data_IF_749467370492
#
_entry.id   IF_749467370492
#
_cell.length_a   1.000
_cell.length_b   1.000
_cell.length_c   1.000
_cell.angle_alpha   90.00
_cell.angle_beta   90.00
_cell.angle_gamma   90.00
#
_symmetry.space_group_name_H-M   'P 1'
#
loop_
_entity.id
_entity.type
_entity.pdbx_description
1 polymer ?
#
# COMPACT_ATOMS: atom_id res chain seq x y z
N UNK A 1 16.74 20.51 -41.39
CA UNK A 1 15.81 19.71 -40.20
C UNK A 1 16.38 20.48 -38.93
N UNK A 2 15.38 21.14 -38.01
CA UNK A 2 15.76 22.07 -36.81
C UNK A 2 16.01 20.72 -35.96
N UNK A 3 16.22 20.57 -34.42
CA UNK A 3 17.23 20.00 -34.17
C UNK A 3 15.72 19.11 -32.85
N UNK A 4 15.02 20.13 -32.81
CA UNK A 4 13.56 20.24 -32.40
C UNK A 4 12.08 18.86 -32.83
N UNK A 5 12.66 18.60 -34.16
CA UNK A 5 12.07 17.66 -34.38
C UNK A 5 12.64 16.09 -34.28
N UNK A 6 13.57 16.29 -33.92
CA UNK A 6 13.83 14.52 -33.69
C UNK A 6 13.47 13.88 -32.36
N UNK A 7 13.45 15.23 -31.16
CA UNK A 7 13.32 14.78 -29.69
C UNK A 7 11.74 14.98 -29.58
N UNK A 8 10.81 15.40 -30.62
CA UNK A 8 9.77 15.30 -30.92
C UNK A 8 9.12 13.87 -31.22
N UNK A 9 9.77 13.21 -32.29
CA UNK A 9 9.59 12.30 -33.07
C UNK A 9 9.97 11.13 -31.99
N UNK A 10 11.33 11.25 -31.02
CA UNK A 10 11.40 10.37 -30.34
C UNK A 10 10.35 10.23 -29.22
N UNK A 11 9.80 11.36 -28.36
CA UNK A 11 9.18 11.38 -27.27
C UNK A 11 7.66 10.76 -28.02
N UNK A 12 7.07 11.15 -29.08
CA UNK A 12 5.75 10.44 -29.40
C UNK A 12 6.57 8.93 -30.15
N UNK A 13 7.35 8.38 -29.88
CA UNK A 13 7.65 6.61 -29.95
C UNK A 13 7.77 6.64 -28.26
N UNK A 14 8.09 7.58 -27.47
CA UNK A 14 7.73 6.82 -26.55
C UNK A 14 6.78 6.97 -25.52
N UNK A 15 6.25 7.92 -25.73
CA UNK A 15 4.29 7.78 -25.60
C UNK A 15 3.80 7.32 -25.85
N UNK A 16 3.54 7.20 -27.77
CA UNK A 16 2.79 5.84 -28.47
C UNK A 16 3.15 4.58 -28.04
N UNK A 17 4.45 4.34 -27.29
CA UNK A 17 4.63 3.08 -26.50
C UNK A 17 4.37 2.78 -25.48
N UNK A 18 4.21 4.11 -24.25
CA UNK A 18 3.68 4.01 -22.99
C UNK A 18 2.14 3.68 -23.09
N UNK A 19 1.26 4.37 -23.92
CA UNK A 19 -0.28 4.29 -24.53
C UNK A 19 -0.52 3.07 -25.37
N UNK A 20 0.37 2.69 -25.91
CA UNK A 20 0.26 1.03 -26.54
C UNK A 20 0.43 -0.18 -25.19
N UNK A 21 1.27 0.30 -24.18
CA UNK A 21 1.52 -0.66 -23.04
C UNK A 21 0.30 -0.37 -22.52
N UNK A 22 -0.89 0.40 -22.32
CA UNK A 22 -1.63 0.52 -21.04
C UNK A 22 -3.28 0.04 -21.26
N UNK A 23 -2.94 -0.52 -23.24
CA UNK A 23 -3.79 -0.90 -23.79
C UNK A 23 -3.75 -2.24 -23.89
N UNK A 24 -2.83 -3.12 -23.80
CA UNK A 24 -2.35 -4.40 -24.22
C UNK A 24 -2.15 -5.22 -23.07
N UNK A 25 -2.64 -6.45 -22.80
CA UNK A 25 -2.65 -7.11 -21.43
C UNK A 25 -1.54 -7.87 -21.33
N UNK A 26 -0.19 -7.62 -21.94
CA UNK A 26 1.12 -8.37 -22.30
C UNK A 26 2.32 -8.04 -21.86
N UNK A 27 2.11 -6.88 -21.26
CA UNK A 27 3.38 -6.35 -20.47
C UNK A 27 3.54 -5.67 -19.03
N UNK A 28 4.70 -6.09 -18.39
CA UNK A 28 4.52 -5.96 -17.22
C UNK A 28 4.85 -4.53 -16.66
N UNK A 29 4.47 -3.85 -15.39
CA UNK A 29 5.09 -2.88 -14.66
C UNK A 29 6.40 -2.27 -14.71
N UNK A 30 6.96 -3.29 -14.85
CA UNK A 30 8.60 -3.08 -15.26
C UNK A 30 8.80 -2.04 -15.92
N UNK A 31 8.41 -2.32 -17.14
CA UNK A 31 8.41 -2.40 -18.65
C UNK A 31 8.18 -0.58 -18.96
N UNK A 32 7.10 -0.04 -17.95
CA UNK A 32 6.59 0.73 -18.11
C UNK A 32 7.19 1.95 -17.21
N UNK A 33 7.41 1.26 -15.61
CA UNK A 33 8.24 1.96 -14.99
C UNK A 33 9.62 2.37 -15.61
N UNK A 34 10.82 1.28 -16.21
CA UNK A 34 12.01 2.06 -17.06
C UNK A 34 11.06 2.65 -18.15
N UNK A 35 10.42 2.93 -18.76
CA UNK A 35 9.76 3.44 -19.98
C UNK A 35 9.61 4.96 -19.28
N UNK A 36 9.27 5.56 -18.08
CA UNK A 36 8.73 6.72 -17.70
C UNK A 36 10.13 6.87 -16.70
N UNK A 37 10.82 5.90 -16.61
CA UNK A 37 12.00 6.51 -16.05
C UNK A 37 13.38 7.21 -16.79
N UNK A 38 13.21 6.80 -18.43
CA UNK A 38 13.73 6.80 -19.48
C UNK A 38 13.32 8.53 -19.75
N UNK A 39 12.05 8.62 -20.25
CA UNK A 39 11.36 10.08 -20.26
C UNK A 39 12.08 10.77 -19.05
N UNK A 40 11.86 10.59 -17.94
CA UNK A 40 12.44 12.06 -16.78
C UNK A 40 13.26 11.29 -16.66
N UNK A 41 14.18 11.06 -16.64
CA UNK A 41 15.39 11.29 -16.63
C UNK A 41 16.04 12.01 -17.66
N UNK A 42 16.53 12.13 -18.98
CA UNK A 42 16.20 12.53 -20.31
C UNK A 42 15.49 13.69 -20.71
N UNK A 43 14.50 14.42 -19.91
CA UNK A 43 13.84 14.92 -19.89
C UNK A 43 13.28 15.66 -20.82
N UNK A 44 12.83 14.38 -22.00
CA UNK A 44 12.26 14.17 -23.11
C UNK A 44 10.88 14.67 -23.21
N UNK A 45 10.51 14.58 -21.97
CA UNK A 45 8.60 15.06 -21.55
C UNK A 45 8.38 16.90 -21.99
N UNK A 46 9.40 16.92 -21.46
CA UNK A 46 9.95 19.11 -21.72
C UNK A 46 9.60 19.73 -23.53
N UNK A 47 10.12 18.44 -24.18
CA UNK A 47 9.84 18.80 -25.44
C UNK A 47 7.99 19.15 -26.20
N UNK A 48 6.87 18.61 -25.24
CA UNK A 48 6.13 19.05 -25.27
C UNK A 48 5.42 20.50 -24.68
N UNK A 49 6.09 21.00 -23.55
CA UNK A 49 6.32 22.60 -22.69
C UNK A 49 5.46 22.18 -21.65
N UNK A 50 5.46 20.53 -21.26
CA UNK A 50 4.81 20.48 -20.19
C UNK A 50 6.06 20.51 -19.20
N UNK A 51 5.00 20.55 -17.31
CA UNK A 51 6.41 20.11 -16.23
C UNK A 51 5.78 18.33 -16.33
N UNK A 52 6.22 18.04 -15.35
CA UNK A 52 6.53 16.55 -15.18
C UNK A 52 5.40 16.35 -14.69
N UNK A 53 4.70 16.87 -14.11
CA UNK A 53 3.79 16.37 -13.08
C UNK A 53 2.26 16.56 -14.31
N UNK A 54 2.30 17.89 -15.06
CA UNK A 54 1.47 17.61 -16.17
C UNK A 54 1.62 17.05 -16.93
N UNK A 55 2.90 16.27 -18.01
CA UNK A 55 3.25 14.88 -18.32
C UNK A 55 2.64 13.59 -17.93
N UNK A 56 3.00 13.92 -16.84
CA UNK A 56 2.34 12.54 -15.82
C UNK A 56 1.02 12.16 -16.36
N UNK A 57 0.02 13.59 -16.03
CA UNK A 57 -1.49 13.65 -15.74
C UNK A 57 -2.29 13.67 -17.05
N UNK A 58 -1.61 14.33 -18.02
CA UNK A 58 -2.14 15.11 -19.14
C UNK A 58 -1.79 13.33 -20.37
N UNK A 59 -0.59 13.33 -20.44
CA UNK A 59 0.08 12.36 -21.18
C UNK A 59 -0.01 10.67 -20.81
N UNK A 60 0.52 10.53 -19.60
CA UNK A 60 0.75 8.90 -19.11
C UNK A 60 -0.99 8.80 -18.22
N UNK A 61 -1.83 9.59 -18.07
CA UNK A 61 -2.91 9.70 -17.30
C UNK A 61 -2.92 9.12 -16.04
N UNK A 62 -1.54 9.55 -15.20
CA UNK A 62 -1.33 8.65 -13.51
C UNK A 62 -1.00 10.06 -13.12
N UNK A 63 -1.31 9.92 -11.66
CA UNK A 63 -0.68 10.92 -11.09
C UNK A 63 0.88 10.51 -11.14
N UNK A 64 1.41 11.99 -10.73
CA UNK A 64 2.88 12.01 -10.59
C UNK A 64 3.47 10.78 -9.64
N UNK A 65 2.88 11.23 -8.32
CA UNK A 65 2.86 10.47 -7.24
C UNK A 65 3.08 8.89 -7.20
N UNK A 66 2.07 8.41 -8.52
CA UNK A 66 1.71 6.59 -8.64
C UNK A 66 3.16 6.36 -9.46
N UNK A 67 3.33 7.26 -10.56
CA UNK A 67 4.62 7.31 -11.63
C UNK A 67 5.84 7.25 -10.79
N UNK A 68 6.04 8.08 -10.36
CA UNK A 68 7.57 8.44 -9.22
C UNK A 68 7.25 7.63 -8.18
N UNK A 69 6.60 6.99 -7.37
CA UNK A 69 6.46 5.93 -6.75
C UNK A 69 7.02 4.28 -7.31
N UNK A 70 6.74 4.35 -8.72
CA UNK A 70 6.68 3.00 -9.07
C UNK A 70 8.24 3.06 -9.85
N UNK A 71 8.91 4.31 -10.20
CA UNK A 71 10.32 4.70 -11.28
C UNK A 71 11.28 4.21 -9.18
N UNK A 72 10.88 4.84 -8.35
CA UNK A 72 11.77 4.78 -7.13
C UNK A 72 11.60 3.66 -6.65
N UNK A 73 10.67 2.81 -6.90
CA UNK A 73 10.62 1.71 -6.61
C UNK A 73 11.42 0.23 -7.36
N UNK A 74 11.75 0.48 -8.65
CA UNK A 74 12.25 -0.03 -9.46
C UNK A 74 13.82 0.39 -9.13
N UNK A 75 14.25 1.57 -9.05
CA UNK A 75 15.34 1.70 -8.63
C UNK A 75 15.90 1.48 -7.35
N UNK A 76 15.30 1.58 -6.60
CA UNK A 76 15.79 1.00 -5.07
C UNK A 76 15.66 -0.60 -4.93
N UNK A 77 14.38 -1.42 -5.53
CA UNK A 77 14.62 -2.71 -5.53
C UNK A 77 15.07 -3.87 -6.73
N UNK A 78 14.82 -3.08 -7.71
CA UNK A 78 14.83 -3.83 -9.37
C UNK A 78 13.70 -4.11 -9.87
N UNK A 79 13.88 -5.08 -10.81
CA UNK A 79 12.83 -5.79 -11.80
C UNK A 79 12.03 -6.78 -11.16
N UNK A 80 12.26 -7.37 -10.51
CA UNK A 80 12.35 -8.23 -9.30
C UNK A 80 11.22 -8.18 -8.61
N UNK A 81 11.39 -6.89 -7.49
CA UNK A 81 9.83 -6.50 -7.30
C UNK A 81 9.18 -5.68 -7.50
N UNK A 82 9.28 -5.37 -9.08
CA UNK A 82 8.22 -4.93 -9.94
C UNK A 82 7.42 -6.31 -10.59
N UNK A 83 7.81 -7.14 -10.64
CA UNK A 83 7.15 -8.57 -11.06
C UNK A 83 6.81 -9.02 -10.06
N UNK A 84 7.13 -9.20 -8.69
CA UNK A 84 6.16 -9.28 -7.37
C UNK A 84 5.40 -8.65 -7.55
N UNK A 85 4.94 -7.53 -7.25
CA UNK A 85 4.17 -6.01 -7.25
C UNK A 85 3.18 -6.69 -8.20
N UNK A 86 2.91 -7.21 -9.24
CA UNK A 86 1.98 -7.42 -10.84
C UNK A 86 1.38 -8.70 -10.28
N UNK A 87 1.82 -9.79 -9.55
CA UNK A 87 1.23 -11.19 -8.81
C UNK A 87 0.77 -10.65 -7.52
N UNK A 88 1.46 -10.12 -6.58
CA UNK A 88 0.79 -9.98 -5.58
C UNK A 88 1.06 -8.28 -4.73
N UNK A 89 -0.34 -7.68 -4.28
CA UNK A 89 -0.06 -6.17 -3.94
C UNK A 89 1.09 -6.39 -2.62
N UNK A 90 2.10 -6.09 -2.59
CA UNK A 90 3.27 -6.32 -1.37
C UNK A 90 3.49 -4.50 -0.99
N UNK A 91 3.36 -4.84 0.68
CA UNK A 91 3.96 -3.18 1.28
C UNK A 91 4.99 -3.46 1.50
N UNK A 92 6.11 -2.11 1.75
CA UNK A 92 7.56 -2.35 1.33
C UNK A 92 8.27 -3.11 2.73
N UNK A 93 7.30 -3.20 3.68
CA UNK A 93 7.52 -3.63 4.95
C UNK A 93 7.92 -5.61 4.88
N UNK A 94 6.80 -6.29 4.02
CA UNK A 94 6.88 -7.33 3.86
C UNK A 94 7.60 -7.54 2.39
N UNK A 95 8.25 -6.59 1.64
CA UNK A 95 9.40 -6.63 0.31
C UNK A 95 10.27 -7.39 1.45
N UNK A 96 10.89 -6.26 2.43
CA UNK A 96 12.19 -6.01 3.28
C UNK A 96 11.98 -7.54 3.96
N UNK A 97 10.95 -8.47 4.41
CA UNK A 97 10.59 -9.53 5.03
C UNK A 97 11.30 -10.50 3.91
N UNK A 98 10.93 -10.50 3.10
CA UNK A 98 11.51 -11.74 1.61
C UNK A 98 11.97 -11.70 0.97
N UNK A 99 12.66 -9.99 0.83
CA UNK A 99 13.78 -9.85 -0.15
C UNK A 99 15.42 -10.37 0.33
N UNK A 100 15.27 -11.20 1.78
CA UNK A 100 16.56 -12.10 1.79
C UNK A 100 16.04 -13.57 1.21
N UNK A 101 15.04 -13.85 1.02
CA UNK A 101 14.53 -15.21 0.39
C UNK A 101 14.29 -15.03 -1.42
N UNK A 102 14.94 -13.76 -1.64
CA UNK A 102 14.60 -13.47 -3.06
C UNK A 102 16.18 -13.85 -3.87
N UNK A 103 16.53 -14.73 -5.06
CA UNK A 103 17.74 -15.00 -5.21
C UNK A 103 17.27 -15.11 -7.09
N UNK A 104 18.42 -13.74 -7.79
CA UNK A 104 17.73 -13.35 -9.12
C UNK A 104 16.00 -13.11 -9.33
N UNK A 105 15.53 -13.97 -10.15
CA UNK A 105 14.11 -13.86 -10.44
C UNK A 105 13.18 -14.87 -9.63
N UNK A 106 13.75 -15.83 -9.03
CA UNK A 106 13.04 -16.32 -8.16
C UNK A 106 12.90 -16.52 -6.59
N UNK A 107 12.19 -17.28 -6.12
CA UNK A 107 11.99 -16.80 -4.50
C UNK A 107 11.25 -18.06 -3.55
N UNK A 108 12.37 -17.97 -2.45
CA UNK A 108 12.03 -18.97 -1.95
C UNK A 108 10.61 -19.09 -1.02
N UNK A 109 10.08 -20.68 -1.39
CA UNK A 109 9.33 -21.40 -0.50
C UNK A 109 8.96 -22.34 -0.30
N UNK A 110 8.97 -22.70 1.06
CA UNK A 110 8.82 -24.08 1.41
C UNK A 110 10.12 -24.50 1.30
N UNK A 111 11.62 -24.03 1.23
CA UNK A 111 12.85 -24.83 0.75
C UNK A 111 13.32 -24.66 -0.61
N UNK A 112 12.11 -24.59 -1.56
CA UNK A 112 12.05 -24.61 -3.22
C UNK A 112 13.02 -23.48 -3.41
N UNK A 113 13.24 -22.81 -4.36
CA UNK A 113 13.30 -21.55 -5.68
C UNK A 113 12.24 -21.63 -6.80
N UNK A 114 11.00 -21.10 -6.56
CA UNK A 114 9.87 -20.74 -7.12
C UNK A 114 10.65 -19.65 -7.75
N UNK A 115 10.47 -19.89 -9.57
CA UNK A 115 9.99 -18.56 -10.54
C UNK A 115 9.53 -17.75 -10.13
N UNK A 116 9.84 -16.53 -10.32
CA UNK A 116 8.61 -14.93 -9.90
C UNK A 116 8.07 -14.76 -11.82
N UNK A 117 6.91 -15.45 -12.12
CA UNK A 117 6.49 -15.69 -13.16
C UNK A 117 4.95 -15.90 -12.90
N UNK A 118 3.95 -15.40 -14.18
CA UNK A 118 2.44 -15.62 -13.30
C UNK A 118 1.87 -17.00 -13.45
N UNK A 119 2.58 -17.96 -13.76
CA UNK A 119 2.13 -19.83 -13.67
C UNK A 119 2.20 -20.03 -12.45
N UNK A 120 3.41 -19.18 -11.61
CA UNK A 120 3.22 -19.59 -10.14
C UNK A 120 2.73 -18.34 -9.04
N UNK A 121 1.68 -17.33 -9.68
CA UNK A 121 1.52 -16.60 -9.07
C UNK A 121 0.15 -16.87 -8.00
N UNK A 122 -0.24 -18.42 -8.17
CA UNK A 122 -1.05 -18.50 -6.64
C UNK A 122 -0.58 -19.30 -5.66
N UNK A 123 1.06 -19.80 -5.50
CA UNK A 123 1.66 -19.94 -4.74
C UNK A 123 2.57 -19.49 -4.22
N UNK A 124 2.92 -18.42 -5.27
CA UNK A 124 3.37 -16.91 -4.53
C UNK A 124 2.92 -16.14 -3.58
N UNK A 125 1.36 -15.79 -4.04
CA UNK A 125 0.44 -14.83 -3.35
C UNK A 125 -0.17 -15.75 -1.89
N UNK A 126 -0.30 -17.26 -1.98
CA UNK A 126 -0.11 -18.20 -0.65
C UNK A 126 1.31 -18.07 0.30
N UNK A 127 2.36 -17.90 -0.33
CA UNK A 127 3.38 -17.83 0.68
C UNK A 127 2.99 -16.11 1.13
N UNK A 128 3.35 -14.96 0.28
CA UNK A 128 3.32 -14.13 0.94
C UNK A 128 1.84 -13.52 1.80
N UNK A 129 1.36 -14.14 1.58
CA UNK A 129 -0.31 -14.41 3.04
C UNK A 129 0.14 -14.76 3.93
N UNK A 130 1.34 -15.79 4.15
CA UNK A 130 1.49 -16.53 5.24
C UNK A 130 2.42 -15.58 5.78
N UNK A 131 3.41 -15.19 5.08
CA UNK A 131 4.50 -14.48 5.72
C UNK A 131 3.48 -12.87 6.01
N UNK A 132 2.83 -12.63 5.65
CA UNK A 132 1.76 -11.52 6.02
C UNK A 132 1.19 -12.36 7.87
N UNK A 133 0.60 -13.10 7.66
CA UNK A 133 0.16 -13.49 9.00
C UNK A 133 1.19 -14.00 10.21
N UNK A 134 2.69 -13.90 9.48
CA UNK A 134 3.73 -14.53 10.65
C UNK A 134 4.30 -13.06 11.31
N UNK A 135 4.47 -12.20 9.91
CA UNK A 135 4.50 -10.80 10.50
C UNK A 135 3.91 -10.06 10.93
N UNK A 136 2.38 -10.12 10.83
CA UNK A 136 1.33 -10.10 12.05
C UNK A 136 1.38 -10.46 13.15
N UNK A 137 1.81 -12.24 13.46
CA UNK A 137 1.80 -12.29 14.53
C UNK A 137 2.86 -12.33 15.59
N UNK A 138 4.01 -11.85 14.97
CA UNK A 138 5.72 -11.67 15.60
C UNK A 138 5.54 -9.95 16.01
N UNK A 139 4.50 -9.26 15.21
CA UNK A 139 4.20 -7.73 15.83
C UNK A 139 3.34 -7.36 16.29
N UNK A 140 3.01 -8.75 16.54
CA UNK A 140 1.49 -8.76 17.87
C UNK A 140 2.34 -9.27 19.03
N UNK A 141 2.61 -8.22 19.97
CA UNK A 141 2.79 -8.75 21.31
C UNK A 141 2.19 -9.80 21.84
N UNK A 142 2.81 -10.66 22.80
CA UNK A 142 2.03 -12.13 22.86
C UNK A 142 0.19 -11.51 23.67
N UNK A 143 -0.56 -12.43 23.46
CA UNK A 143 -1.64 -12.37 23.00
C UNK A 143 -2.31 -11.94 24.78
N UNK A 144 -3.17 -10.79 24.49
CA UNK A 144 -3.00 -9.88 25.86
C UNK A 144 -3.82 -10.51 27.27
N UNK A 145 -3.17 -11.33 28.41
CA UNK A 145 -4.12 -11.85 29.08
C UNK A 145 -6.15 -10.96 28.47
N UNK A 146 -6.90 -12.16 29.11
CA UNK A 146 -8.35 -11.64 28.38
C UNK A 146 -8.46 -10.18 29.31
N UNK A 147 -8.02 -10.48 30.80
CA UNK A 147 -8.32 -9.01 31.59
C UNK A 147 -8.03 -7.83 30.93
N UNK A 148 -6.73 -7.76 30.34
CA UNK A 148 -5.80 -7.21 30.10
C UNK A 148 -6.20 -6.05 28.58
N UNK A 149 -6.83 -7.41 28.08
CA UNK A 149 -7.43 -6.84 26.58
C UNK A 149 -9.05 -6.14 26.95
N UNK A 150 -9.66 -6.35 27.74
CA UNK A 150 -11.38 -6.14 28.43
C UNK A 150 -10.64 -4.24 28.86
N UNK A 151 -9.96 -4.40 29.57
CA UNK A 151 -8.91 -2.91 30.29
C UNK A 151 -8.80 -1.97 29.31
N UNK A 152 -8.13 -2.72 28.11
CA UNK A 152 -7.54 -2.10 26.88
C UNK A 152 -9.19 -1.15 26.06
N UNK A 153 -10.30 -1.87 26.34
CA UNK A 153 -11.22 -1.85 25.10
C UNK A 153 -12.45 -0.21 26.45
N UNK A 154 -12.02 -0.75 27.24
CA UNK A 154 -12.99 0.20 28.41
C UNK A 154 -12.23 1.48 28.51
N UNK A 155 -10.69 1.36 28.42
CA UNK A 155 -9.71 2.77 28.51
C UNK A 155 -10.43 3.35 26.59
N UNK A 156 -10.46 3.05 25.82
CA UNK A 156 -11.05 3.22 24.20
C UNK A 156 -11.66 3.94 24.26
N UNK A 157 -13.23 3.21 24.98
CA UNK A 157 -14.52 3.46 25.18
C UNK A 157 -14.34 5.14 25.60
N UNK A 158 -14.25 5.15 27.10
CA UNK A 158 -13.70 6.43 27.98
C UNK A 158 -13.36 7.28 26.79
N UNK A 159 -11.91 7.16 26.95
CA UNK A 159 -11.28 8.04 25.45
C UNK A 159 -12.09 8.95 24.05
N UNK A 160 -12.88 8.23 23.95
CA UNK A 160 -13.95 8.30 22.93
C UNK A 160 -15.45 9.47 23.19
N UNK A 161 -15.22 8.78 24.47
CA UNK A 161 -16.87 9.57 25.33
C UNK A 161 -16.25 10.79 25.76
N UNK A 162 -14.91 10.69 26.27
CA UNK A 162 -14.55 12.12 26.74
C UNK A 162 -14.11 13.39 25.15
N UNK A 163 -13.56 12.61 24.30
CA UNK A 163 -13.52 13.40 23.13
C UNK A 163 -15.01 14.28 22.21
N UNK A 164 -15.74 13.16 22.72
CA UNK A 164 -16.94 13.61 21.89
C UNK A 164 -17.92 14.40 22.95
N UNK A 165 -17.79 14.25 24.13
CA UNK A 165 -18.09 15.32 25.26
C UNK A 165 -17.83 16.75 24.75
N UNK A 166 -16.30 17.06 25.11
CA UNK A 166 -15.34 18.03 24.61
C UNK A 166 -15.80 18.63 23.06
N UNK A 167 -16.05 18.14 22.34
CA UNK A 167 -16.60 17.95 20.60
C UNK A 167 -18.03 19.23 20.70
N UNK A 168 -18.41 19.38 19.69
CA UNK A 168 -19.61 20.69 19.55
C UNK A 168 -20.28 19.65 18.81
N UNK A 169 -20.88 18.87 20.02
CA UNK A 169 -22.37 17.41 19.86
C UNK A 169 -23.21 18.55 19.96
N UNK A 170 -24.07 18.28 18.98
CA UNK A 170 -26.33 19.18 19.22
C UNK A 170 -26.74 18.19 20.33
N UNK A 171 -27.52 19.73 20.47
CA UNK A 171 -28.60 18.79 21.72
C UNK A 171 -28.88 17.66 22.09
N UNK A 172 -29.62 16.89 20.87
CA UNK A 172 -29.65 15.58 20.73
C UNK A 172 -28.85 14.54 21.12
N UNK A 173 -27.40 14.74 20.35
CA UNK A 173 -26.44 14.15 20.49
C UNK A 173 -25.85 13.99 21.44
N UNK A 174 -25.75 15.21 22.65
CA UNK A 174 -25.36 14.90 23.97
C UNK A 174 -26.26 14.51 24.75
N UNK A 175 -27.96 14.35 25.04
CA UNK A 175 -28.69 13.72 25.33
C UNK A 175 -28.28 11.82 25.22
N UNK A 176 -28.56 11.86 24.02
CA UNK A 176 -28.08 10.07 23.37
C UNK A 176 -26.60 10.13 24.20
N UNK A 177 -25.39 10.50 24.37
CA UNK A 177 -24.25 10.37 24.78
C UNK A 177 -24.36 10.14 26.31
N UNK A 178 -25.25 11.18 27.22
CA UNK A 178 -25.74 10.84 28.49
C UNK A 178 -26.41 9.48 28.45
N UNK A 179 -27.24 9.52 28.15
CA UNK A 179 -28.01 8.62 28.17
C UNK A 179 -27.33 7.14 28.10
N UNK A 180 -26.48 6.85 27.00
CA UNK A 180 -25.41 5.59 26.86
C UNK A 180 -24.67 5.89 28.14
N UNK A 181 -23.83 7.04 28.73
CA UNK A 181 -23.04 7.13 30.09
C UNK A 181 -23.89 6.21 31.13
N UNK A 182 -24.83 6.81 31.32
CA UNK A 182 -25.48 6.70 32.66
C UNK A 182 -25.67 4.93 32.95
N UNK A 183 -26.41 4.47 31.77
CA UNK A 183 -26.83 2.82 31.50
C UNK A 183 -25.23 2.42 31.51
N UNK A 184 -24.38 2.70 30.76
CA UNK A 184 -23.07 2.06 30.94
C UNK A 184 -22.24 2.53 32.44
N UNK A 185 -22.49 2.81 33.29
CA UNK A 185 -22.47 3.31 34.38
C UNK A 185 -22.99 2.23 35.45
N UNK A 186 -24.43 1.71 35.35
CA UNK A 186 -24.91 1.07 36.26
C UNK A 186 -24.84 -0.48 35.85
N UNK A 187 -24.40 -0.78 34.24
CA UNK A 187 -24.30 -1.83 34.16
C UNK A 187 -22.80 -2.41 34.88
N UNK A 188 -21.98 -1.79 35.04
CA UNK A 188 -20.43 -1.75 35.20
C UNK A 188 -20.21 -1.77 37.04
N UNK A 189 -21.32 -1.50 37.28
CA UNK A 189 -21.40 -1.54 39.01
C UNK A 189 -21.86 -2.37 39.24
N UNK A 190 -23.10 -2.99 38.76
CA UNK A 190 -23.92 -4.71 39.04
C UNK A 190 -22.34 -5.62 38.96
N UNK A 191 -22.16 -5.40 37.65
CA UNK A 191 -20.88 -6.41 37.41
C UNK A 191 -19.79 -5.98 38.60
N UNK A 192 -19.58 -5.06 39.08
CA UNK A 192 -18.07 -4.65 39.97
C UNK A 192 -18.93 -5.48 41.94
N UNK A 193 -20.03 -5.33 41.95
CA UNK A 193 -20.58 -6.45 42.86
C UNK A 193 -20.75 -7.55 42.80
N UNK A 194 -21.08 -7.91 41.49
CA UNK A 194 -20.94 -9.26 41.35
C UNK A 194 -19.26 -10.24 41.62
N UNK A 195 -18.62 -9.43 41.14
CA UNK A 195 -17.32 -10.06 41.00
C UNK A 195 -16.60 -9.49 42.43
N UNK A 196 -17.11 -8.87 43.42
CA UNK A 196 -16.63 -9.17 45.12
C UNK A 196 -17.49 -9.67 46.20
N UNK A 197 -18.42 -10.72 45.61
CA UNK A 197 -19.36 -11.94 46.16
C UNK A 197 -18.50 -13.38 46.11
#
# INVERSE_FOLDING_TARGET
MKPENLESLSLGKWIGRGQAFAVSASHSLISQAKCWKGIRDSGSYKASGLTWDQFCTQEIGLSRQYVEELIDNLEKYGETFCQLLQIVKISADVYRAISPKIDGEAIEIDGEMVPIAPENAGRIRAAVLQMRSDLRQANEKPAKDPVTAVQTRIKGCVAAISRLSEGNLEGAGRDALRAIVEDSVLRLMEISERLAA
#
